data_IF_486180593410
#
_entry.id   IF_486180593410
#
_cell.length_a   1.000
_cell.length_b   1.000
_cell.length_c   1.000
_cell.angle_alpha   90.00
_cell.angle_beta   90.00
_cell.angle_gamma   90.00
#
_symmetry.space_group_name_H-M   'P 1'
#
loop_
_entity.id
_entity.type
_entity.pdbx_description
1 polymer ?
#
# COMPACT_ATOMS: atom_id res chain seq x y z
N UNK A 1 7.95 13.12 -16.07
CA UNK A 1 6.05 12.51 -15.39
C UNK A 1 6.84 12.46 -14.36
N UNK A 2 5.56 13.18 -13.04
CA UNK A 2 5.71 13.26 -11.69
C UNK A 2 4.86 11.98 -11.09
N UNK A 3 5.63 11.52 -10.27
CA UNK A 3 5.46 10.33 -9.57
C UNK A 3 3.73 10.61 -8.82
N UNK A 4 3.21 10.05 -8.66
CA UNK A 4 1.74 9.86 -7.73
C UNK A 4 2.41 9.71 -6.61
N UNK A 5 2.95 9.34 -5.53
CA UNK A 5 4.06 9.45 -4.65
C UNK A 5 4.24 10.65 -4.19
N UNK A 6 4.58 11.58 -5.48
CA UNK A 6 4.59 13.17 -4.69
C UNK A 6 3.79 13.89 -4.93
N UNK A 7 2.46 13.38 -4.82
CA UNK A 7 1.53 14.32 -4.35
C UNK A 7 0.98 14.59 -3.17
N UNK A 8 0.02 15.94 -2.53
CA UNK A 8 0.22 15.98 -1.78
C UNK A 8 -0.65 14.94 -0.60
N UNK A 9 -1.72 14.83 -1.69
CA UNK A 9 -2.87 13.95 -1.14
C UNK A 9 -1.92 12.34 -0.97
N UNK A 10 -1.18 12.14 -1.91
CA UNK A 10 -0.53 10.83 -0.82
C UNK A 10 0.11 11.02 0.53
N UNK A 11 0.60 12.51 0.50
CA UNK A 11 1.17 12.45 1.93
C UNK A 11 -0.17 12.50 2.88
N UNK A 12 -0.64 12.58 2.56
CA UNK A 12 -2.35 12.93 3.55
C UNK A 12 -3.02 11.67 3.80
N UNK A 13 -3.19 11.18 2.78
CA UNK A 13 -4.26 9.72 3.20
C UNK A 13 -4.03 9.01 1.90
N UNK A 14 -3.60 7.78 2.50
CA UNK A 14 -3.66 6.40 1.42
C UNK A 14 -4.71 5.11 1.68
N UNK A 15 -5.49 4.68 0.30
CA UNK A 15 -6.15 4.01 0.95
C UNK A 15 -5.31 2.12 0.56
N UNK A 16 -5.78 1.17 1.26
CA UNK A 16 -4.78 -0.34 1.18
C UNK A 16 -6.52 -0.94 1.25
N UNK A 17 -5.92 -1.71 -0.05
CA UNK A 17 -7.16 -2.87 -0.87
C UNK A 17 -6.83 -3.89 -0.72
N UNK A 18 -7.38 -4.94 -0.51
CA UNK A 18 -6.24 -6.50 -0.79
C UNK A 18 -7.73 -7.59 -1.07
N UNK A 19 -7.02 -8.15 -2.34
CA UNK A 19 -7.64 -9.16 -3.30
C UNK A 19 -7.08 -10.40 -2.91
N UNK A 20 -8.05 -11.29 -2.14
CA UNK A 20 -7.14 -13.04 -2.90
C UNK A 20 -7.57 -14.08 -3.19
N UNK A 21 -7.20 -15.12 -3.61
CA UNK A 21 -7.40 -16.25 -3.96
C UNK A 21 -7.36 -15.79 -5.76
N UNK A 22 -6.68 -15.02 -5.70
CA UNK A 22 -6.24 -14.72 -7.43
C UNK A 22 -6.09 -15.11 -8.52
N UNK A 23 -5.16 -16.39 -7.84
CA UNK A 23 -4.58 -17.44 -9.19
C UNK A 23 -4.63 -19.26 -8.31
N UNK A 24 -4.77 -20.03 -8.69
CA UNK A 24 -4.63 -21.36 -8.17
C UNK A 24 -3.61 -21.74 -6.80
N UNK A 25 -2.28 -20.96 -7.02
CA UNK A 25 -1.87 -20.51 -5.64
C UNK A 25 -2.21 -19.73 -4.78
N UNK A 26 -3.65 -19.13 -4.86
CA UNK A 26 -3.72 -17.66 -3.49
C UNK A 26 -3.17 -17.23 -3.43
N UNK A 27 -2.43 -16.14 -4.36
CA UNK A 27 -2.20 -15.47 -4.23
C UNK A 27 -2.71 -14.03 -3.96
N UNK A 28 -2.45 -13.26 -3.33
CA UNK A 28 -3.10 -12.14 -3.20
C UNK A 28 -2.65 -10.70 -3.77
N UNK A 29 -3.18 -9.53 -4.38
CA UNK A 29 -2.84 -8.31 -4.96
C UNK A 29 -3.55 -7.16 -3.85
N UNK A 30 -2.35 -6.68 -3.57
CA UNK A 30 -2.69 -5.76 -2.38
C UNK A 30 -2.53 -3.98 -3.15
N UNK A 31 -3.69 -3.38 -3.35
CA UNK A 31 -3.46 -1.88 -3.69
C UNK A 31 -3.15 -0.82 -2.83
N UNK A 32 -2.63 0.17 -3.24
CA UNK A 32 -2.03 1.50 -2.43
C UNK A 32 -2.74 2.62 -3.16
N UNK A 33 -3.38 3.32 -2.87
CA UNK A 33 -4.12 4.13 -3.84
C UNK A 33 -4.37 5.79 -2.96
N UNK A 34 -3.95 6.73 -3.51
CA UNK A 34 -4.11 7.69 -3.23
C UNK A 34 -5.43 8.83 -3.58
N UNK A 35 -6.39 9.38 -2.84
CA UNK A 35 -7.37 10.37 -3.97
C UNK A 35 -7.14 11.51 -4.66
N UNK A 36 -7.31 10.93 -6.04
CA UNK A 36 -7.38 12.34 -7.09
C UNK A 36 -9.05 12.57 -7.58
N UNK A 37 -8.34 13.92 -8.59
CA UNK A 37 -9.48 14.09 -8.70
C UNK A 37 -10.06 13.39 -9.96
N UNK A 38 -9.75 12.10 -10.59
CA UNK A 38 -10.31 11.41 -11.34
C UNK A 38 -11.22 10.13 -10.35
N UNK A 39 -10.84 10.06 -8.99
CA UNK A 39 -11.11 8.99 -8.14
C UNK A 39 -9.88 8.43 -7.20
N UNK A 40 -9.78 7.20 -7.71
CA UNK A 40 -8.33 6.74 -6.71
C UNK A 40 -7.35 6.36 -7.85
N UNK A 41 -5.69 7.05 -7.56
CA UNK A 41 -4.98 6.46 -8.33
C UNK A 41 -3.90 5.63 -7.72
N UNK A 42 -2.72 4.59 -8.29
CA UNK A 42 -2.11 3.52 -7.44
C UNK A 42 -0.60 4.74 -7.55
N UNK A 43 -0.78 4.51 -6.04
CA UNK A 43 1.01 4.34 -5.80
C UNK A 43 2.03 3.14 -5.67
N UNK A 44 0.92 2.18 -5.95
CA UNK A 44 1.36 1.19 -5.67
C UNK A 44 0.69 -0.31 -5.48
N UNK A 45 1.23 -1.39 -6.25
CA UNK A 45 0.76 -2.95 -6.18
C UNK A 45 1.57 -3.90 -5.86
N UNK A 46 0.99 -4.64 -4.24
CA UNK A 46 2.13 -5.79 -3.98
C UNK A 46 1.19 -7.08 -4.12
N UNK A 47 1.89 -7.72 -4.60
CA UNK A 47 1.84 -9.21 -4.81
C UNK A 47 2.33 -10.32 -3.84
N UNK A 48 1.90 -10.95 -2.79
CA UNK A 48 2.05 -12.02 -2.07
C UNK A 48 1.06 -13.14 -1.63
N UNK A 49 2.03 -14.12 -1.06
CA UNK A 49 0.99 -15.79 -1.11
C UNK A 49 0.50 -15.38 0.13
N UNK A 50 -0.97 -15.10 -0.05
CA UNK A 50 -2.01 -14.68 0.76
C UNK A 50 -2.09 -13.67 1.13
N UNK A 51 -2.78 -13.89 2.41
CA UNK A 51 -2.98 -12.82 3.41
C UNK A 51 -2.60 -12.51 5.24
N UNK A 52 -1.36 -13.15 5.00
CA UNK A 52 -0.79 -13.32 6.36
C UNK A 52 0.27 -12.25 6.82
N UNK A 53 0.35 -11.72 8.12
CA UNK A 53 1.17 -10.47 8.21
C UNK A 53 2.64 -10.30 7.79
N UNK A 54 3.34 -12.19 7.73
CA UNK A 54 4.22 -12.18 7.39
C UNK A 54 4.76 -11.56 5.54
N UNK A 55 3.76 -12.11 5.22
CA UNK A 55 3.91 -11.49 3.51
C UNK A 55 3.79 -10.32 3.41
N UNK A 56 2.26 -9.85 3.93
CA UNK A 56 2.81 -8.30 3.65
C UNK A 56 3.61 -7.69 4.23
N UNK A 57 4.24 -7.85 5.10
CA UNK A 57 5.40 -7.18 5.94
C UNK A 57 6.03 -6.63 4.85
N UNK A 58 6.83 -8.19 4.27
CA UNK A 58 7.75 -8.05 3.36
C UNK A 58 7.74 -7.34 2.24
N UNK A 59 5.98 -7.57 1.55
CA UNK A 59 5.93 -6.80 0.59
C UNK A 59 5.70 -5.68 0.75
N UNK A 60 5.32 -4.85 2.04
CA UNK A 60 5.20 -3.53 2.28
C UNK A 60 6.70 -2.65 2.28
N UNK A 61 7.44 -3.62 2.88
CA UNK A 61 8.69 -3.35 3.35
C UNK A 61 9.51 -3.05 1.61
N UNK A 62 9.35 -4.00 0.87
CA UNK A 62 9.65 -3.75 -0.49
C UNK A 62 8.84 -2.29 -1.73
N UNK A 63 7.87 -2.42 -1.30
CA UNK A 63 7.18 -1.48 -1.50
C UNK A 63 7.52 0.00 -1.00
N UNK A 64 7.96 0.41 -0.40
CA UNK A 64 8.35 1.12 0.98
C UNK A 64 9.85 1.36 0.23
N UNK A 65 10.74 0.81 -0.06
CA UNK A 65 12.23 0.73 -0.47
C UNK A 65 12.50 0.68 -2.16
N UNK A 66 11.09 0.64 -2.49
CA UNK A 66 10.99 1.18 -3.92
C UNK A 66 10.53 2.68 -4.68
N UNK A 67 9.92 3.07 -3.11
CA UNK A 67 9.62 4.67 -2.95
C UNK A 67 10.39 5.72 -3.21
N UNK A 68 11.69 4.79 -2.42
CA UNK A 68 12.49 6.12 -2.26
C UNK A 68 12.15 7.12 -1.44
N UNK A 69 12.12 8.76 -1.54
CA UNK A 69 12.21 9.44 -1.01
C UNK A 69 10.49 9.90 -1.60
N UNK A 70 9.80 9.46 -1.24
CA UNK A 70 8.50 9.80 -1.15
C UNK A 70 7.80 10.41 -0.57
N UNK A 71 6.52 11.07 -0.91
CA UNK A 71 5.12 11.17 -0.19
C UNK A 71 5.57 13.23 0.47
N UNK A 72 6.78 13.62 -0.12
CA UNK A 72 6.98 14.54 0.58
C UNK A 72 7.27 15.13 1.68
N UNK A 73 7.08 14.46 2.89
CA UNK A 73 7.22 14.55 4.21
C UNK A 73 7.42 13.22 4.59
N UNK A 74 8.49 13.36 4.94
CA UNK A 74 9.34 12.16 5.82
C UNK A 74 8.86 10.56 5.52
N UNK A 75 8.55 10.29 4.24
CA UNK A 75 8.41 8.81 3.41
C UNK A 75 7.56 8.18 4.08
N UNK A 76 6.56 8.89 4.27
CA UNK A 76 5.12 8.08 4.82
C UNK A 76 3.50 8.69 5.08
N UNK A 77 2.70 8.14 4.47
CA UNK A 77 1.35 9.06 4.59
C UNK A 77 1.13 9.48 6.16
N UNK A 78 0.15 10.50 6.72
CA UNK A 78 -0.26 10.62 7.87
C UNK A 78 -1.58 9.18 8.16
N UNK A 79 -2.42 9.16 7.25
CA UNK A 79 -3.43 8.47 7.46
C UNK A 79 -3.20 7.27 6.42
N UNK A 80 -3.63 5.76 6.90
CA UNK A 80 -4.06 4.83 6.24
C UNK A 80 -5.46 4.43 6.48
N UNK A 81 -6.63 4.40 5.18
CA UNK A 81 -7.18 3.73 5.27
C UNK A 81 -7.44 2.35 4.65
N UNK A 82 -7.55 1.38 5.80
CA UNK A 82 -7.66 -0.17 5.36
C UNK A 82 -9.33 -1.30 5.87
N UNK A 83 -8.71 -2.48 5.28
CA UNK A 83 -10.21 -3.19 6.28
C UNK A 83 -9.74 -3.80 7.70
N UNK A 84 -10.16 -4.18 8.25
CA UNK A 84 -10.56 -4.48 9.48
C UNK A 84 -9.94 -6.01 9.70
N UNK A 85 -8.71 -5.59 9.23
CA UNK A 85 -7.48 -6.61 9.14
C UNK A 85 -6.15 -7.09 9.80
N UNK A 86 -6.05 -7.61 10.87
CA UNK A 86 -4.98 -7.50 11.99
C UNK A 86 -3.73 -7.39 11.69
N UNK A 87 -3.69 -8.56 10.36
CA UNK A 87 -2.56 -8.63 9.62
C UNK A 87 -1.78 -7.51 8.49
N UNK A 88 -2.92 -7.06 8.31
CA UNK A 88 -2.32 -5.60 7.48
C UNK A 88 -2.20 -4.50 8.31
N UNK A 89 -3.18 -4.38 9.65
CA UNK A 89 -2.91 -2.84 10.29
C UNK A 89 -1.29 -3.01 10.95
N UNK A 90 -0.88 -4.23 11.77
CA UNK A 90 0.14 -4.59 11.68
C UNK A 90 1.14 -4.63 11.01
N UNK A 91 1.37 -5.36 9.60
CA UNK A 91 2.14 -4.82 8.29
C UNK A 91 2.23 -3.49 8.69
N UNK A 92 1.15 -3.14 8.27
CA UNK A 92 1.48 -1.35 8.02
C UNK A 92 2.32 -0.39 9.15
N UNK A 93 2.03 -0.66 10.52
CA UNK A 93 2.66 -0.36 11.68
C UNK A 93 4.20 -0.47 11.96
N UNK A 94 4.13 -2.14 11.33
CA UNK A 94 5.86 -2.31 11.35
C UNK A 94 6.39 -1.64 10.33
N UNK A 95 5.96 -1.20 9.24
CA UNK A 95 7.50 -0.92 7.89
C UNK A 95 7.49 0.49 7.91
#
# INVERSE_FOLDING_TARGET
MRRESNLETAADLVFVDSTSSCDAENHSITFFLTPYAAGAVPLGIVITKGQTEIAYTAGFKLLKNSLGKSFNRNGSPTIFITDNSSAEINSLCSV
#
